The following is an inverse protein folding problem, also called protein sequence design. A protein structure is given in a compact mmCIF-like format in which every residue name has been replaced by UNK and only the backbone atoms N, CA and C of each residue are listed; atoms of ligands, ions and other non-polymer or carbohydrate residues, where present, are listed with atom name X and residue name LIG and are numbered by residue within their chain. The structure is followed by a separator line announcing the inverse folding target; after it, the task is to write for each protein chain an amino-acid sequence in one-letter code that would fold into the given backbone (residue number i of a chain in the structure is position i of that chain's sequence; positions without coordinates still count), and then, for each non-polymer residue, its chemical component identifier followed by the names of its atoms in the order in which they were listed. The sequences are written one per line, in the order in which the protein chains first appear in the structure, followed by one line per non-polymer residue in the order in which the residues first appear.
data_IF_681158031187
#
_entry.id   IF_681158031187
#
_cell.length_a   1.000
_cell.length_b   1.000
_cell.length_c   1.000
_cell.angle_alpha   90.00
_cell.angle_beta   90.00
_cell.angle_gamma   90.00
#
_symmetry.space_group_name_H-M   'P 1'
#
loop_
_entity.id
_entity.type
_entity.pdbx_description
1 polymer ?
#
# COMPACT_ATOMS: atom_id res chain seq x y z
N UNK A 1 -3.96 -6.11 1.17
CA UNK A 1 -3.05 -5.69 0.16
C UNK A 1 -4.03 -5.44 -1.33
N UNK A 2 -4.13 -4.39 -2.03
CA UNK A 2 -4.48 -4.30 -3.50
C UNK A 2 -2.99 -4.43 -3.97
N UNK A 3 -3.28 -5.37 -5.56
CA UNK A 3 -2.08 -5.50 -6.30
C UNK A 3 -2.04 -3.98 -7.11
N UNK A 4 -1.36 -3.18 -7.08
CA UNK A 4 -1.14 -2.13 -8.28
C UNK A 4 -0.07 -2.26 -9.16
N UNK A 5 0.29 -3.06 -10.23
CA UNK A 5 1.25 -3.62 -11.00
C UNK A 5 2.05 -2.15 -11.70
N UNK A 6 1.30 -1.14 -12.41
CA UNK A 6 1.82 -0.27 -13.13
C UNK A 6 2.35 0.65 -12.06
N UNK A 7 2.12 0.73 -10.68
CA UNK A 7 2.63 1.93 -9.83
C UNK A 7 3.60 1.44 -8.36
N UNK A 8 3.38 0.31 -8.17
CA UNK A 8 4.45 -0.84 -7.18
C UNK A 8 5.52 -2.09 -7.93
N UNK A 9 6.37 -1.32 -7.60
CA UNK A 9 7.44 -2.54 -8.29
C UNK A 9 7.61 -4.60 -7.95
N UNK A 10 7.19 -4.12 -6.89
CA UNK A 10 6.74 -6.12 -6.22
C UNK A 10 5.68 -6.21 -7.44
N UNK A 11 4.43 -5.55 -7.12
CA UNK A 11 2.88 -5.89 -8.26
C UNK A 11 3.50 -5.90 -9.42
N UNK A 12 4.72 -5.36 -9.89
CA UNK A 12 5.06 -5.19 -11.35
C UNK A 12 5.88 -6.66 -11.42
N UNK A 13 6.64 -6.88 -11.03
CA UNK A 13 7.12 -8.07 -10.94
C UNK A 13 6.22 -9.28 -10.79
N UNK A 14 5.96 -9.31 -10.17
CA UNK A 14 4.55 -10.54 -9.71
C UNK A 14 4.00 -10.60 -11.41
N UNK A 15 2.79 -9.27 -11.49
CA UNK A 15 1.97 -9.29 -13.01
C UNK A 15 3.10 -9.88 -14.00
N UNK A 16 4.26 -9.33 -14.33
CA UNK A 16 5.05 -10.04 -15.46
C UNK A 16 5.37 -11.06 -15.09
N UNK A 17 5.56 -12.21 -13.94
CA UNK A 17 5.81 -12.82 -14.08
C UNK A 17 4.88 -14.54 -14.53
N UNK A 18 3.31 -13.92 -14.36
CA UNK A 18 2.37 -14.31 -14.20
C UNK A 18 1.72 -13.87 -15.01
N UNK A 19 1.99 -12.97 -16.66
CA UNK A 19 1.11 -12.45 -17.21
C UNK A 19 -0.21 -11.92 -16.94
N UNK A 20 -0.53 -11.33 -15.75
CA UNK A 20 -1.15 -10.23 -15.09
C UNK A 20 -1.53 -8.98 -16.12
N UNK A 21 -2.72 -8.79 -16.07
CA UNK A 21 -2.99 -7.03 -16.47
C UNK A 21 -1.99 -6.05 -15.65
N UNK A 22 -1.30 -4.94 -16.97
CA UNK A 22 -0.99 -3.81 -16.21
C UNK A 22 -1.69 -3.02 -16.86
N UNK A 23 -2.26 -2.06 -16.00
CA UNK A 23 -2.81 -0.53 -16.68
C UNK A 23 -2.10 0.50 -15.71
N UNK A 24 -1.82 1.72 -16.59
CA UNK A 24 -1.40 2.64 -15.86
C UNK A 24 -2.60 3.56 -15.95
N UNK A 25 -2.33 4.23 -14.51
CA UNK A 25 -3.28 4.83 -13.86
C UNK A 25 -2.66 6.68 -13.33
N UNK A 26 -1.62 6.87 -13.69
CA UNK A 26 -0.53 8.14 -12.88
C UNK A 26 0.40 8.17 -14.01
N UNK A 27 0.48 9.54 -14.88
CA UNK A 27 1.49 9.79 -15.88
C UNK A 27 2.07 11.05 -15.12
N UNK A 28 3.29 10.84 -15.41
CA UNK A 28 4.22 11.87 -15.10
C UNK A 28 4.68 12.45 -15.88
N UNK A 29 4.79 14.36 -15.76
CA UNK A 29 5.24 15.01 -16.56
C UNK A 29 6.55 15.19 -17.42
N UNK A 30 6.53 14.78 -18.83
CA UNK A 30 7.72 14.74 -19.45
C UNK A 30 8.10 13.26 -19.80
N UNK A 31 7.50 12.26 -19.06
CA UNK A 31 8.09 11.04 -19.36
C UNK A 31 6.88 10.24 -19.98
N UNK A 32 7.29 9.11 -20.73
CA UNK A 32 6.80 8.18 -21.22
C UNK A 32 6.55 6.89 -20.70
N UNK A 33 5.29 6.18 -20.24
CA UNK A 33 5.20 5.08 -19.88
C UNK A 33 5.20 3.51 -20.61
N UNK A 34 6.09 2.49 -20.33
CA UNK A 34 6.61 1.62 -21.07
C UNK A 34 5.49 0.51 -20.14
N UNK A 35 5.90 -0.80 -20.81
CA UNK A 35 5.14 -1.87 -20.44
C UNK A 35 5.86 -3.32 -20.25
N UNK A 36 7.68 -2.39 -21.08
CA UNK A 36 8.55 -3.62 -21.40
C UNK A 36 9.23 -3.40 -20.07
N UNK A 37 9.72 -2.60 -19.47
CA UNK A 37 10.55 -2.04 -18.12
C UNK A 37 10.16 -1.85 -17.41
N UNK A 38 9.85 -2.01 -15.94
CA UNK A 38 10.04 -1.35 -14.80
C UNK A 38 10.98 0.11 -14.94
N UNK A 39 10.16 1.43 -14.44
CA UNK A 39 11.56 2.52 -14.06
C UNK A 39 11.23 3.03 -12.74
N UNK A 40 11.69 3.57 -12.28
CA UNK A 40 11.85 4.12 -11.17
C UNK A 40 10.79 5.44 -11.01
N UNK A 41 10.76 6.15 -11.69
CA UNK A 41 9.49 7.19 -11.61
C UNK A 41 8.16 6.51 -11.75
N UNK A 42 7.84 5.00 -11.77
CA UNK A 42 6.14 4.47 -11.88
C UNK A 42 5.39 4.62 -10.49
N UNK A 43 6.54 4.82 -9.17
CA UNK A 43 5.81 5.21 -8.02
C UNK A 43 5.74 6.53 -7.56
N UNK A 44 6.18 7.19 -7.99
CA UNK A 44 6.34 8.73 -8.04
C UNK A 44 5.08 9.21 -8.16
N UNK A 45 4.37 10.82 -7.39
CA UNK A 45 3.10 11.13 -7.92
C UNK A 45 3.40 11.97 -9.07
N UNK A 46 2.09 11.98 -10.07
CA UNK A 46 1.68 12.58 -10.97
C UNK A 46 0.76 12.91 -11.34
N UNK A 47 -0.07 13.15 -12.37
CA UNK A 47 -1.05 13.15 -12.63
C UNK A 47 -2.50 12.12 -12.83
N UNK A 48 -3.30 11.71 -12.81
CA UNK A 48 -4.24 10.89 -12.96
C UNK A 48 -4.83 10.81 -14.35
N UNK A 49 -4.59 9.20 -15.08
CA UNK A 49 -4.80 9.10 -16.06
C UNK A 49 -6.04 8.16 -16.00
N UNK A 50 -6.67 7.84 -17.09
CA UNK A 50 -7.50 6.29 -16.68
C UNK A 50 -8.27 6.13 -15.47
N UNK A 51 -8.47 7.14 -15.28
CA UNK A 51 -9.61 6.92 -13.68
C UNK A 51 -10.59 7.76 -13.45
N UNK A 52 -11.47 7.78 -14.65
CA UNK A 52 -12.56 8.45 -14.74
C UNK A 52 -13.11 9.64 -14.16
N UNK A 53 -13.77 10.06 -13.23
CA UNK A 53 -14.01 11.45 -12.39
C UNK A 53 -12.93 11.65 -12.08
N UNK A 54 -11.70 10.84 -11.55
CA UNK A 54 -10.31 11.82 -10.86
C UNK A 54 -9.17 12.13 -11.80
N UNK A 55 -9.42 11.89 -13.35
CA UNK A 55 -8.83 12.49 -14.63
C UNK A 55 -8.49 13.61 -14.94
N UNK A 56 -6.91 14.23 -14.48
CA UNK A 56 -6.36 15.07 -14.69
C UNK A 56 -5.80 15.97 -13.64
N UNK A 57 -6.60 15.49 -11.96
CA UNK A 57 -6.14 15.98 -11.25
C UNK A 57 -4.77 15.21 -10.15
N UNK A 58 -4.17 15.30 -9.73
CA UNK A 58 -2.61 15.67 -8.74
C UNK A 58 -2.77 14.56 -8.29
N UNK A 59 -2.07 13.59 -7.98
CA UNK A 59 -1.62 12.41 -6.84
C UNK A 59 -2.55 12.32 -5.71
N UNK A 60 -2.12 13.88 -5.14
CA UNK A 60 -2.39 14.43 -4.16
C UNK A 60 -3.77 14.60 -3.79
N UNK A 61 -4.49 15.20 -4.62
CA UNK A 61 -5.80 15.86 -5.04
C UNK A 61 -5.95 14.61 -4.70
N UNK A 62 -6.33 13.74 -5.85
CA UNK A 62 -6.68 12.64 -6.01
C UNK A 62 -6.93 11.41 -4.76
N UNK A 63 -5.76 11.05 -4.02
CA UNK A 63 -5.60 10.58 -2.48
C UNK A 63 -7.32 10.94 -1.53
N UNK A 64 -7.10 12.76 -1.54
CA UNK A 64 -8.29 13.03 -0.72
C UNK A 64 -9.46 12.77 -1.36
N UNK A 65 -9.60 12.68 -2.72
CA UNK A 65 -10.97 13.28 -3.00
C UNK A 65 -11.54 11.88 -3.17
N UNK A 66 -11.14 10.93 -3.20
CA UNK A 66 -11.32 9.50 -3.67
C UNK A 66 -11.36 9.09 -2.52
N UNK A 67 -10.24 9.32 -0.89
CA UNK A 67 -10.95 8.97 0.07
C UNK A 67 -12.35 9.32 0.73
N UNK A 68 -12.50 10.50 0.50
CA UNK A 68 -13.91 11.19 0.67
C UNK A 68 -14.82 10.50 0.11
N UNK A 69 -15.13 10.00 -1.08
CA UNK A 69 -16.23 9.10 -2.09
C UNK A 69 -16.36 7.73 -1.48
N UNK A 70 -14.75 7.17 -0.96
CA UNK A 70 -15.48 5.99 -0.43
C UNK A 70 -15.81 6.06 0.82
N UNK A 71 -15.44 7.16 1.44
CA UNK A 71 -15.93 7.28 3.02
C UNK A 71 -17.83 7.52 2.90
N UNK A 72 -17.76 8.30 1.64
CA UNK A 72 -19.30 8.68 1.87
C UNK A 72 -20.49 7.55 1.35
N UNK A 73 -19.59 6.66 0.25
CA UNK A 73 -20.20 5.06 -0.12
C UNK A 73 -19.98 4.25 1.07
N UNK A 74 -19.84 4.00 1.96
CA UNK A 74 -19.64 3.31 3.33
C UNK A 74 -18.58 1.68 2.99
N UNK A 75 -17.91 1.88 1.83
CA UNK A 75 -16.90 0.95 1.49
C UNK A 75 -15.44 1.04 1.68
N UNK A 76 -14.91 2.16 2.76
CA UNK A 76 -13.80 2.58 2.87
C UNK A 76 -13.60 3.94 3.25
N UNK A 77 -12.38 4.10 4.38
CA UNK A 77 -12.41 5.66 5.14
C UNK A 77 -10.75 5.32 5.33
N UNK A 78 -9.85 6.53 5.31
CA UNK A 78 -8.78 6.96 5.68
C UNK A 78 -7.98 6.55 6.95
N UNK A 79 -7.03 5.66 6.93
CA UNK A 79 -6.46 5.01 7.99
C UNK A 79 -4.58 5.76 8.00
N UNK A 80 -4.57 6.05 9.39
CA UNK A 80 -3.02 5.93 9.40
C UNK A 80 -2.70 5.24 10.03
N UNK A 81 -1.24 5.07 8.96
CA UNK A 81 -0.42 3.46 9.26
C UNK A 81 1.35 3.76 9.62
N UNK A 82 1.61 3.12 10.53
CA UNK A 82 2.85 3.31 10.98
C UNK A 82 3.98 2.18 10.44
N UNK A 83 4.94 2.50 10.09
CA UNK A 83 6.54 0.90 10.11
C UNK A 83 6.69 0.64 11.37
N UNK A 84 6.53 1.40 12.29
CA UNK A 84 6.87 1.21 13.83
C UNK A 84 5.69 -0.28 14.30
N UNK A 85 6.41 -1.42 14.88
CA UNK A 85 5.95 -2.10 15.18
C UNK A 85 5.55 -2.70 16.99
N UNK A 86 4.88 -3.53 16.87
CA UNK A 86 5.23 -3.87 18.82
C UNK A 86 6.67 -4.42 19.12
N UNK A 87 6.62 -3.71 20.23
CA UNK A 87 8.50 -4.07 21.11
C UNK A 87 7.68 -5.99 21.40
N UNK A 88 8.33 -7.03 20.53
CA UNK A 88 7.98 -8.07 21.54
C UNK A 88 9.34 -8.12 22.40
N UNK A 89 9.08 -8.07 23.36
CA UNK A 89 9.82 -8.68 24.70
C UNK A 89 10.30 -9.71 25.12
N UNK A 90 9.37 -10.64 24.66
CA UNK A 90 9.68 -12.40 25.43
C UNK A 90 10.82 -12.91 24.61
N UNK A 91 11.75 -13.21 25.37
CA UNK A 91 12.64 -14.00 24.86
C UNK A 91 12.60 -15.67 25.50
N UNK A 92 12.62 -16.24 24.42
CA UNK A 92 12.98 -17.99 25.00
C UNK A 92 14.74 -18.12 25.73
N UNK A 93 14.58 -17.94 26.80
CA UNK A 93 16.15 -17.65 27.21
C UNK A 93 15.97 -17.47 28.84
N UNK A 94 16.69 -19.03 29.22
CA UNK A 94 17.12 -19.62 30.97
C UNK A 94 17.24 -17.97 31.74
N UNK A 95 18.43 -17.08 31.02
CA UNK A 95 19.25 -16.12 31.98
C UNK A 95 18.29 -14.82 31.36
N UNK A 96 17.74 -14.04 31.91
CA UNK A 96 16.80 -13.06 32.17
C UNK A 96 16.21 -12.42 32.64
N UNK A 97 15.34 -11.41 33.08
CA UNK A 97 14.35 -11.28 34.08
C UNK A 97 12.90 -12.02 33.81
N UNK A 98 12.26 -12.61 34.95
CA UNK A 98 11.27 -13.42 34.28
C UNK A 98 9.63 -12.01 34.43
N UNK A 99 8.81 -12.29 33.03
CA UNK A 99 8.15 -11.94 33.16
C UNK A 99 6.90 -12.38 34.07
N UNK A 100 6.74 -11.41 34.69
CA UNK A 100 5.05 -11.74 36.29
C UNK A 100 3.98 -11.90 35.55
N UNK A 101 4.08 -13.43 35.02
CA UNK A 101 2.45 -13.61 34.68
C UNK A 101 2.59 -15.22 35.07
N UNK A 102 1.66 -15.48 35.62
CA UNK A 102 0.50 -17.19 35.54
C UNK A 102 -0.63 -17.52 34.65
N UNK A 103 -0.14 -18.14 34.19
CA UNK A 103 -1.17 -19.16 33.57
C UNK A 103 -2.15 -20.07 34.42
N UNK A 104 -3.02 -19.42 34.54
CA UNK A 104 -4.09 -20.42 35.35
C UNK A 104 -5.56 -21.32 34.37
N UNK A 105 -5.46 -22.76 34.54
CA UNK A 105 -6.62 -23.04 33.85
C UNK A 105 -7.90 -22.87 33.53
N UNK A 106 -8.47 -22.38 34.36
CA UNK A 106 -9.63 -21.66 34.41
C UNK A 106 -9.79 -19.67 34.41
N UNK A 107 -9.03 -19.24 34.61
CA UNK A 107 -8.55 -17.79 35.07
C UNK A 107 -7.96 -17.40 33.60
N UNK A 108 -7.50 -17.84 32.48
CA UNK A 108 -6.29 -17.30 32.06
C UNK A 108 -4.74 -17.31 32.64
#
# INVERSE_FOLDING_TARGET
VMGSPAHDERDWEFAHKYDLPIKQVVACEGEEYSLEKWQEWYHEDGILVNSGDYNGQTSEEARKNITAALNERGIGEGKVNFRLRDWLISRQRYWGVPIPVVYCETCG
#
